data_IF_921104198670
#
_entry.id   IF_921104198670
#
_cell.length_a   1.000
_cell.length_b   1.000
_cell.length_c   1.000
_cell.angle_alpha   90.00
_cell.angle_beta   90.00
_cell.angle_gamma   90.00
#
_symmetry.space_group_name_H-M   'P 1'
#
loop_
_entity.id
_entity.type
_entity.pdbx_description
1 polymer ?
#
# COMPACT_ATOMS: atom_id res chain seq x y z
N UNK A 1 -12.77 -16.71 0.96
CA UNK A 1 -12.63 -15.46 0.82
C UNK A 1 -10.53 -15.65 1.25
N UNK A 2 -9.72 -15.27 0.33
CA UNK A 2 -8.36 -15.68 0.23
C UNK A 2 -7.76 -14.84 0.76
N UNK A 3 -7.61 -15.73 2.19
CA UNK A 3 -6.18 -14.57 3.35
C UNK A 3 -5.15 -14.63 3.41
N UNK A 4 -4.09 -13.48 3.13
CA UNK A 4 -2.81 -13.40 2.65
C UNK A 4 -2.20 -13.83 3.92
N UNK A 5 -1.55 -15.16 4.55
CA UNK A 5 -0.98 -15.92 5.72
C UNK A 5 -0.21 -14.55 6.09
N UNK A 6 0.27 -13.56 5.70
CA UNK A 6 1.18 -12.97 6.52
C UNK A 6 0.50 -11.13 6.61
N UNK A 7 -0.87 -11.52 6.82
CA UNK A 7 -1.36 -10.14 6.66
C UNK A 7 -1.83 -9.72 8.67
N UNK A 8 -1.30 -10.76 9.81
CA UNK A 8 -1.19 -9.90 10.80
C UNK A 8 0.03 -9.23 10.94
N UNK A 9 1.23 -9.78 10.31
CA UNK A 9 2.29 -8.62 10.60
C UNK A 9 2.37 -7.38 9.58
N UNK A 10 1.63 -7.95 8.86
CA UNK A 10 1.46 -6.55 7.95
C UNK A 10 0.94 -5.41 8.66
N UNK A 11 -0.34 -5.90 9.08
CA UNK A 11 -1.34 -5.09 10.01
C UNK A 11 -0.06 -4.22 10.95
N UNK A 12 0.54 -5.07 11.70
CA UNK A 12 1.17 -4.51 12.90
C UNK A 12 2.46 -3.81 12.65
N UNK A 13 3.03 -4.11 11.53
CA UNK A 13 3.77 -3.02 11.01
C UNK A 13 2.99 -1.49 10.21
N UNK A 14 1.98 -1.93 9.53
CA UNK A 14 1.42 -0.69 9.35
C UNK A 14 1.17 0.28 10.90
N UNK A 15 0.48 -0.69 12.15
CA UNK A 15 -0.09 0.22 13.08
C UNK A 15 1.46 0.79 13.32
N UNK A 16 2.48 0.22 13.80
CA UNK A 16 3.82 1.36 14.25
C UNK A 16 4.30 2.07 12.97
N UNK A 17 4.33 2.55 11.60
CA UNK A 17 4.53 3.26 10.67
C UNK A 17 3.57 4.28 10.77
N UNK A 18 1.99 4.20 10.89
CA UNK A 18 0.84 5.14 11.26
C UNK A 18 1.05 5.95 12.68
N UNK A 19 1.67 5.62 13.57
CA UNK A 19 1.81 6.14 15.04
C UNK A 19 3.34 6.29 14.77
N UNK A 20 4.06 6.12 14.41
CA UNK A 20 5.16 7.24 14.02
C UNK A 20 4.81 8.20 13.26
N UNK A 21 3.48 8.32 12.41
CA UNK A 21 3.22 9.60 11.50
C UNK A 21 2.66 10.57 12.21
N UNK A 22 1.95 9.73 13.38
CA UNK A 22 0.81 10.53 14.22
C UNK A 22 1.62 11.25 14.88
N UNK A 23 2.75 10.37 15.96
CA UNK A 23 3.92 11.31 16.65
C UNK A 23 4.44 12.83 15.63
N UNK A 24 4.96 12.29 14.81
CA UNK A 24 5.99 13.10 13.53
C UNK A 24 5.04 14.19 13.34
N UNK A 25 3.11 14.32 13.19
CA UNK A 25 2.78 14.99 12.90
C UNK A 25 2.63 16.50 12.94
N UNK A 26 2.74 16.39 14.46
CA UNK A 26 2.99 18.36 14.88
C UNK A 26 4.31 18.86 14.54
N UNK A 27 4.98 18.11 13.92
CA UNK A 27 6.44 19.08 13.86
C UNK A 27 6.40 19.10 11.91
N UNK A 28 6.10 17.80 11.58
CA UNK A 28 6.30 17.59 9.62
C UNK A 28 4.94 17.66 9.02
N UNK A 29 5.04 18.45 8.32
CA UNK A 29 3.74 19.07 7.68
C UNK A 29 3.40 17.62 6.35
N UNK A 30 4.18 16.71 5.98
CA UNK A 30 4.16 15.81 5.21
C UNK A 30 3.35 14.52 5.89
N UNK A 31 3.99 14.31 7.12
CA UNK A 31 3.48 13.39 8.04
C UNK A 31 1.89 14.24 8.46
N UNK A 32 1.88 15.36 8.61
CA UNK A 32 0.16 15.62 8.91
C UNK A 32 0.03 15.66 7.43
N UNK A 33 0.09 15.84 6.71
CA UNK A 33 -0.75 15.58 5.00
C UNK A 33 -1.43 13.94 4.82
N UNK A 34 -0.42 13.54 5.11
CA UNK A 34 -0.16 11.94 5.06
C UNK A 34 -1.34 11.06 6.11
N UNK A 35 -1.01 11.79 7.40
CA UNK A 35 -1.98 10.87 8.16
C UNK A 35 -3.66 12.05 8.32
N UNK A 36 -4.05 13.02 7.54
CA UNK A 36 -5.10 13.53 7.53
C UNK A 36 -5.80 12.41 6.36
N UNK A 37 -4.95 12.42 5.07
CA UNK A 37 -5.20 11.90 3.96
C UNK A 37 -5.93 10.36 4.45
N UNK A 38 -5.30 9.33 4.98
CA UNK A 38 -5.57 8.56 5.66
C UNK A 38 -6.81 8.33 6.20
N UNK A 39 -7.28 9.22 6.92
CA UNK A 39 -8.16 9.52 7.99
C UNK A 39 -9.17 9.58 7.63
N UNK A 40 -9.48 10.67 6.66
CA UNK A 40 -10.81 10.86 5.85
C UNK A 40 -10.94 9.83 4.50
N UNK A 41 -9.61 9.02 3.73
CA UNK A 41 -9.81 8.26 2.98
C UNK A 41 -10.76 7.19 3.08
N UNK A 42 -10.45 6.66 4.83
CA UNK A 42 -10.36 5.13 5.30
C UNK A 42 -11.13 5.14 5.92
N UNK A 43 -11.62 6.17 6.53
CA UNK A 43 -12.64 6.63 7.64
C UNK A 43 -12.49 5.66 9.04
N UNK A 44 -11.03 6.03 9.27
CA UNK A 44 -10.43 5.56 10.26
C UNK A 44 -9.58 7.25 11.18
N UNK A 45 -9.83 6.41 12.70
CA UNK A 45 -8.57 7.27 13.37
C UNK A 45 -7.62 6.42 14.33
N UNK A 46 -6.73 7.09 14.45
CA UNK A 46 -5.45 6.44 15.09
C UNK A 46 -4.85 5.70 14.44
N UNK A 47 -3.63 4.94 14.65
CA UNK A 47 -3.49 3.65 14.33
C UNK A 47 -3.71 2.52 14.64
N UNK A 48 -4.29 2.36 15.29
CA UNK A 48 -5.00 1.51 16.20
C UNK A 48 -6.48 1.83 16.62
N UNK A 49 -6.53 2.95 17.29
CA UNK A 49 -7.61 3.34 17.84
C UNK A 49 -7.56 5.10 18.01
N UNK A 50 -8.33 5.92 18.27
CA UNK A 50 -7.93 7.44 18.41
C UNK A 50 -7.49 7.78 19.96
N UNK A 51 -7.04 6.55 20.69
CA UNK A 51 -6.21 6.69 22.03
C UNK A 51 -5.30 6.86 21.70
N UNK A 52 -4.96 6.49 20.28
CA UNK A 52 -3.47 6.74 19.76
C UNK A 52 -2.45 8.10 19.88
N UNK A 53 -4.06 9.48 20.04
CA UNK A 53 -3.47 10.74 20.32
C UNK A 53 -3.38 10.96 21.97
N UNK A 54 -3.07 10.29 22.73
CA UNK A 54 -2.83 9.73 24.33
C UNK A 54 -3.68 11.61 24.81
N UNK A 55 -4.74 11.59 24.69
CA UNK A 55 -5.41 12.50 25.45
C UNK A 55 -5.60 13.96 24.49
N UNK A 56 -4.14 14.47 23.45
CA UNK A 56 -4.21 15.44 22.52
C UNK A 56 -5.41 15.56 21.85
N UNK A 57 -5.44 16.92 21.43
CA UNK A 57 -7.07 17.00 20.36
C UNK A 57 -7.21 16.18 19.03
N UNK A 58 -7.97 15.49 18.98
CA UNK A 58 -8.16 14.81 18.02
C UNK A 58 -8.27 15.91 16.25
N UNK A 59 -7.43 15.19 15.25
CA UNK A 59 -7.70 16.26 14.03
C UNK A 59 -9.17 15.83 13.38
N UNK A 60 -9.93 17.11 12.67
CA UNK A 60 -10.53 16.58 12.18
C UNK A 60 -10.95 15.75 11.21
N UNK A 61 -10.23 15.22 10.79
CA UNK A 61 -9.96 13.80 9.55
C UNK A 61 -10.00 13.15 9.98
N UNK A 62 -9.59 12.97 11.71
CA UNK A 62 -10.52 11.70 12.86
C UNK A 62 -11.72 11.53 12.90
N UNK A 63 -12.77 12.64 12.02
CA UNK A 63 -14.12 12.65 12.70
C UNK A 63 -15.13 12.68 11.27
N UNK A 64 -16.25 11.97 11.31
CA UNK A 64 -17.10 12.22 10.18
C UNK A 64 -17.79 13.65 10.17
N UNK A 65 -17.43 14.43 9.02
CA UNK A 65 -17.68 15.88 8.77
C UNK A 65 -19.44 15.80 9.09
N UNK A 66 -19.60 15.50 9.01
CA UNK A 66 -21.33 15.17 9.07
C UNK A 66 -21.93 15.16 10.60
N UNK A 67 -21.77 14.08 11.29
CA UNK A 67 -21.90 13.54 12.23
C UNK A 67 -20.98 13.92 13.64
N UNK A 68 -19.98 14.59 13.13
CA UNK A 68 -19.07 15.24 14.24
C UNK A 68 -18.53 13.66 15.29
N UNK A 69 -18.64 12.59 14.62
CA UNK A 69 -18.55 11.55 15.28
C UNK A 69 -16.93 11.28 14.84
N UNK A 70 -15.99 10.66 16.21
CA UNK A 70 -14.91 10.25 15.86
C UNK A 70 -15.07 8.64 15.14
N UNK A 71 -14.07 8.33 14.24
CA UNK A 71 -14.68 7.20 13.45
C UNK A 71 -13.78 6.21 14.74
N UNK A 72 -14.27 5.16 14.53
CA UNK A 72 -14.45 4.00 15.06
C UNK A 72 -12.96 2.71 15.46
N UNK A 73 -12.71 2.67 14.04
CA UNK A 73 -11.52 1.92 13.40
C UNK A 73 -10.42 2.40 13.25
N UNK A 74 -9.31 1.76 13.99
CA UNK A 74 -8.41 2.35 13.79
C UNK A 74 -7.48 2.16 11.58
N UNK A 75 -6.47 2.88 11.75
CA UNK A 75 -6.44 2.68 10.35
C UNK A 75 -5.19 1.85 9.87
N UNK A 76 -4.75 0.98 10.36
CA UNK A 76 -4.09 0.07 9.93
C UNK A 76 -4.70 -1.30 9.17
N UNK A 77 -5.87 -1.73 10.34
CA UNK A 77 -6.69 -2.50 9.81
C UNK A 77 -7.56 -2.14 8.69
N UNK A 78 -8.24 -0.91 8.64
CA UNK A 78 -8.46 -0.32 7.44
C UNK A 78 -7.68 -0.19 6.06
N UNK A 79 -6.72 0.61 6.00
CA UNK A 79 -5.99 -0.16 4.97
C UNK A 79 -5.36 -1.42 4.57
N UNK A 80 -5.36 -2.08 5.49
CA UNK A 80 -5.23 -3.34 5.30
C UNK A 80 -6.42 -4.07 4.36
N UNK A 81 -7.55 -3.85 5.00
CA UNK A 81 -8.90 -4.02 4.15
C UNK A 81 -8.90 -3.50 2.84
N UNK A 82 -8.53 -2.29 2.65
CA UNK A 82 -8.44 -1.33 1.26
C UNK A 82 -7.49 -2.35 0.02
N UNK A 83 -6.28 -2.26 1.03
CA UNK A 83 -4.98 -2.65 -0.25
C UNK A 83 -5.86 -4.30 -0.71
N UNK A 84 -6.35 -4.97 0.02
CA UNK A 84 -6.95 -6.42 -0.29
C UNK A 84 -8.06 -6.02 -1.11
N UNK A 85 -9.10 -5.01 -0.67
CA UNK A 85 -9.77 -5.03 -1.98
C UNK A 85 -9.44 -4.93 -3.09
N UNK A 86 -8.10 -3.64 -3.56
CA UNK A 86 -7.67 -3.67 -4.36
C UNK A 86 -6.49 -4.45 -4.92
N UNK A 87 -6.04 -5.29 -4.14
CA UNK A 87 -4.87 -6.30 -4.76
C UNK A 87 -5.45 -6.83 -6.17
N UNK A 88 -7.16 -7.10 -6.09
CA UNK A 88 -6.95 -8.13 -7.60
C UNK A 88 -6.99 -7.27 -8.75
N UNK A 89 -7.54 -5.70 -8.64
CA UNK A 89 -6.93 -4.90 -9.94
C UNK A 89 -5.73 -4.35 -10.14
N UNK A 90 -4.50 -4.53 -9.33
CA UNK A 90 -3.46 -4.22 -9.18
C UNK A 90 -2.87 -5.70 -10.16
N UNK A 91 -3.45 -7.03 -9.37
CA UNK A 91 -2.51 -8.72 -9.63
C UNK A 91 -2.82 -8.19 -10.86
N UNK A 92 -4.58 -8.01 -11.85
CA UNK A 92 -4.98 -7.98 -13.30
C UNK A 92 -4.03 -7.68 -13.82
N UNK A 93 -3.84 -6.18 -13.70
CA UNK A 93 -2.81 -5.80 -14.68
C UNK A 93 -1.13 -6.08 -14.21
N UNK A 94 -0.57 -6.40 -13.43
CA UNK A 94 0.71 -6.88 -13.14
C UNK A 94 0.99 -8.15 -14.00
N UNK A 95 -0.52 -9.16 -14.42
CA UNK A 95 -0.13 -10.47 -14.63
C UNK A 95 0.44 -10.20 -16.33
N UNK A 96 -0.47 -9.64 -17.38
CA UNK A 96 -0.17 -9.04 -18.70
C UNK A 96 1.21 -9.25 -18.97
N UNK A 97 1.37 -7.93 -18.12
CA UNK A 97 2.81 -7.31 -18.15
C UNK A 97 3.85 -8.34 -17.84
N UNK A 98 3.87 -9.21 -16.88
CA UNK A 98 4.53 -10.34 -16.74
C UNK A 98 4.72 -11.42 -17.67
N UNK A 99 3.66 -11.21 -18.31
CA UNK A 99 3.52 -12.63 -19.58
C UNK A 99 4.23 -11.95 -20.51
N UNK A 100 4.15 -10.68 -21.41
CA UNK A 100 4.71 -9.90 -22.43
C UNK A 100 6.18 -9.79 -21.63
N UNK A 101 6.66 -10.13 -20.18
CA UNK A 101 8.21 -9.89 -20.32
C UNK A 101 9.13 -11.24 -20.31
N UNK A 102 8.09 -12.26 -19.76
CA UNK A 102 8.54 -13.90 -20.46
C UNK A 102 8.52 -13.49 -22.02
N UNK A 103 7.63 -13.28 -22.94
CA UNK A 103 7.49 -13.37 -24.29
C UNK A 103 8.97 -12.79 -24.87
N UNK A 104 9.13 -11.62 -24.07
CA UNK A 104 10.40 -10.70 -24.47
C UNK A 104 11.92 -11.21 -24.35
N UNK A 105 12.09 -11.92 -23.42
CA UNK A 105 13.22 -12.40 -22.78
C UNK A 105 13.27 -13.79 -23.79
N UNK A 106 12.36 -14.52 -24.31
CA UNK A 106 12.09 -16.05 -25.09
C UNK A 106 12.47 -15.30 -26.33
N UNK A 107 11.91 -14.29 -27.09
CA UNK A 107 11.90 -14.32 -28.00
C UNK A 107 13.76 -12.82 -28.47
N UNK A 108 13.87 -12.35 -27.10
CA UNK A 108 15.45 -11.93 -26.97
C UNK A 108 16.73 -13.10 -27.01
N UNK A 109 16.43 -14.14 -26.35
CA UNK A 109 17.27 -15.35 -25.95
C UNK A 109 17.73 -15.89 -27.85
N UNK A 110 16.13 -16.29 -28.58
CA UNK A 110 16.52 -16.72 -29.48
C UNK A 110 17.30 -16.26 -30.84
N UNK A 111 16.76 -14.68 -30.32
CA UNK A 111 17.69 -13.76 -31.32
C UNK A 111 18.88 -13.86 -31.21
N UNK A 112 19.68 -13.54 -30.22
CA UNK A 112 21.33 -14.28 -29.83
C UNK A 112 21.15 -15.11 -30.41
N UNK A 113 20.66 -16.31 -30.34
CA UNK A 113 21.18 -17.37 -30.81
C UNK A 113 21.10 -17.09 -32.38
N UNK A 114 20.45 -17.14 -33.10
CA UNK A 114 20.60 -17.04 -34.41
C UNK A 114 21.55 -15.78 -35.08
N UNK A 115 21.84 -14.82 -34.21
CA UNK A 115 23.61 -14.09 -34.17
C UNK A 115 24.87 -14.77 -33.80
N UNK A 116 24.65 -15.58 -32.81
CA UNK A 116 25.81 -16.39 -33.17
C UNK A 116 25.68 -17.48 -34.23
N UNK A 117 25.11 -18.27 -34.41
CA UNK A 117 24.90 -19.38 -35.36
C UNK A 117 25.68 -18.41 -36.75
N UNK A 118 25.08 -17.23 -37.30
CA UNK A 118 25.61 -16.05 -38.42
C UNK A 118 26.85 -15.79 -38.11
N UNK A 119 27.72 -15.40 -37.12
CA UNK A 119 28.79 -15.10 -36.95
C UNK A 119 29.72 -16.16 -37.18
N UNK A 120 29.25 -17.13 -36.78
CA UNK A 120 29.88 -18.27 -36.82
C UNK A 120 30.25 -19.34 -38.26
N UNK A 121 29.69 -18.76 -38.92
CA UNK A 121 30.09 -19.22 -41.09
C UNK A 121 30.35 -17.54 -41.39
N UNK A 122 31.54 -16.94 -40.90
CA UNK A 122 32.12 -15.63 -41.44
C UNK A 122 33.18 -16.04 -40.68
N UNK A 123 33.66 -17.38 -40.07
CA UNK A 123 35.01 -17.46 -39.67
C UNK A 123 35.39 -19.00 -39.92
#
# INVERSE_FOLDING_TARGET
MWSAPYSKTITKELEKQIQQQIDSRYVDDSSRRFVDFIQNHLECCGATSQLDYKGEYLPNSCKNEDSGNVFPSGCASKMLTYLRSKAGLVGGLALPILFLQLLALIASGCLIKSLDAESRYFI
#
